data_IF_897889493329
#
_entry.id   IF_897889493329
#
_cell.length_a   1.000
_cell.length_b   1.000
_cell.length_c   1.000
_cell.angle_alpha   90.00
_cell.angle_beta   90.00
_cell.angle_gamma   90.00
#
_symmetry.space_group_name_H-M   'P 1'
#
loop_
_entity.id
_entity.type
_entity.pdbx_description
1 polymer ?
#
# COMPACT_ATOMS: atom_id res chain seq x y z
N UNK A 1 3.42 -12.00 -10.78
CA UNK A 1 3.18 -10.74 -11.37
C UNK A 1 3.24 -10.22 -9.93
N UNK A 2 3.66 -8.90 -10.28
CA UNK A 2 3.91 -8.02 -9.18
C UNK A 2 3.17 -6.90 -9.47
N UNK A 3 2.48 -6.52 -8.00
CA UNK A 3 1.50 -6.13 -7.84
C UNK A 3 1.96 -4.21 -8.64
N UNK A 4 1.21 -3.72 -9.00
CA UNK A 4 1.47 -2.48 -9.08
C UNK A 4 1.47 -1.19 -7.71
N UNK A 5 2.46 -0.53 -8.04
CA UNK A 5 3.00 0.76 -7.02
C UNK A 5 2.26 2.12 -7.43
N UNK A 6 1.01 2.65 -6.82
CA UNK A 6 1.09 4.23 -7.35
C UNK A 6 0.85 4.73 -6.10
N UNK A 7 1.45 6.59 -6.55
CA UNK A 7 1.52 7.97 -5.32
C UNK A 7 -0.12 8.41 -5.31
N UNK A 8 -1.05 8.35 -4.66
CA UNK A 8 -1.77 8.67 -5.12
C UNK A 8 -2.03 10.39 -3.93
N UNK A 9 -2.69 11.33 -4.35
CA UNK A 9 -2.79 12.77 -3.62
C UNK A 9 -4.21 12.23 -3.04
N UNK A 10 -3.46 12.11 -1.72
CA UNK A 10 -4.73 11.81 -0.31
C UNK A 10 -4.83 13.35 0.32
N UNK A 11 -6.67 13.33 0.41
CA UNK A 11 -6.79 14.57 1.27
C UNK A 11 -6.40 14.17 2.88
N UNK A 12 -6.36 14.99 3.67
CA UNK A 12 -5.97 14.78 4.54
C UNK A 12 -6.98 14.24 5.68
N UNK A 13 -8.41 13.68 5.70
CA UNK A 13 -9.64 13.10 6.13
C UNK A 13 -9.47 11.40 5.73
N UNK A 14 -8.50 10.98 4.84
CA UNK A 14 -8.48 10.07 3.73
C UNK A 14 -7.54 9.42 4.79
N UNK A 15 -6.13 10.43 4.86
CA UNK A 15 -4.95 9.83 5.45
C UNK A 15 -5.50 9.37 6.97
N UNK A 16 -6.22 10.40 7.66
CA UNK A 16 -6.41 9.88 8.79
C UNK A 16 -7.63 9.15 8.97
N UNK A 17 -8.11 8.40 8.19
CA UNK A 17 -9.29 7.20 8.42
C UNK A 17 -8.80 5.90 7.78
N UNK A 18 -7.65 6.04 6.90
CA UNK A 18 -6.50 4.94 6.02
C UNK A 18 -5.84 4.66 6.92
N UNK A 19 -5.37 5.51 8.14
CA UNK A 19 -4.23 4.93 8.97
C UNK A 19 -4.73 4.42 10.19
N UNK A 20 -4.38 3.24 11.15
CA UNK A 20 -4.67 2.41 11.93
C UNK A 20 -4.73 3.16 13.50
N UNK A 21 -5.63 3.25 14.07
CA UNK A 21 -5.87 4.45 15.51
C UNK A 21 -4.88 3.85 16.56
N UNK A 22 -3.95 4.30 16.68
CA UNK A 22 -2.77 4.22 17.58
C UNK A 22 -2.94 4.66 18.84
N UNK A 23 -3.89 5.68 19.33
CA UNK A 23 -3.99 6.29 19.98
C UNK A 23 -4.32 8.21 19.83
N UNK A 24 -4.67 8.42 20.69
CA UNK A 24 -4.91 10.44 20.57
C UNK A 24 -3.96 11.24 20.09
N UNK A 25 -2.62 10.79 21.22
CA UNK A 25 -1.24 11.42 20.66
C UNK A 25 -0.43 11.15 19.18
N UNK A 26 -0.68 9.39 18.73
CA UNK A 26 0.04 9.20 17.51
C UNK A 26 -0.91 9.57 16.47
N UNK A 27 -2.44 10.07 16.79
CA UNK A 27 -3.52 10.53 15.97
C UNK A 27 -2.84 11.52 15.84
N UNK A 28 -2.91 12.76 16.66
CA UNK A 28 -2.15 13.80 16.65
C UNK A 28 -0.78 14.65 15.99
N UNK A 29 0.16 13.26 16.13
CA UNK A 29 0.93 13.55 15.76
C UNK A 29 0.95 13.43 14.07
N UNK A 30 0.67 12.48 13.80
CA UNK A 30 0.71 12.13 12.12
C UNK A 30 -0.25 12.86 11.75
N UNK A 31 -1.37 14.06 12.06
CA UNK A 31 -1.79 15.33 11.88
C UNK A 31 -1.18 16.38 11.51
N UNK A 32 -0.46 16.83 12.77
CA UNK A 32 0.84 17.48 12.76
C UNK A 32 1.67 17.48 11.73
N UNK A 33 2.26 16.27 11.44
CA UNK A 33 3.44 16.35 10.48
C UNK A 33 2.71 15.82 8.85
N UNK A 34 1.39 16.15 8.65
CA UNK A 34 0.97 15.59 7.34
C UNK A 34 1.61 16.14 6.23
N UNK A 35 2.13 17.45 6.19
CA UNK A 35 2.59 18.30 4.84
C UNK A 35 3.80 17.49 4.73
N UNK A 36 4.98 16.90 5.50
CA UNK A 36 5.89 15.53 5.29
C UNK A 36 5.44 14.39 4.83
N UNK A 37 4.22 13.74 4.53
CA UNK A 37 4.02 12.55 4.65
C UNK A 37 3.93 12.44 3.03
N UNK A 38 4.27 11.18 2.56
CA UNK A 38 4.42 10.66 1.43
C UNK A 38 3.63 9.10 1.39
N UNK A 39 2.57 9.18 0.53
CA UNK A 39 2.28 8.00 0.45
C UNK A 39 1.92 7.21 -0.21
N UNK A 40 2.12 5.48 -0.54
CA UNK A 40 2.25 4.57 -1.55
C UNK A 40 1.12 3.36 -1.04
N UNK A 41 0.15 3.70 -2.42
CA UNK A 41 -0.52 2.57 -2.40
C UNK A 41 -0.58 1.44 -3.16
N UNK A 42 -0.73 0.30 -3.05
CA UNK A 42 -0.47 -1.76 -3.57
C UNK A 42 -1.64 -1.42 -4.70
N UNK A 43 -1.67 -1.65 -5.60
CA UNK A 43 -2.58 -2.91 -6.25
C UNK A 43 -2.54 -4.06 -5.64
N UNK A 44 -3.25 -4.57 -5.03
CA UNK A 44 -3.16 -6.18 -4.40
C UNK A 44 -3.31 -7.20 -5.58
N UNK A 45 -2.09 -7.35 -6.23
CA UNK A 45 -1.77 -8.54 -6.53
C UNK A 45 -1.07 -10.00 -6.71
N UNK A 46 -0.26 -9.80 -5.55
CA UNK A 46 0.32 -10.73 -4.67
C UNK A 46 -0.06 -10.10 -3.22
N UNK A 47 0.69 -11.45 -2.12
CA UNK A 47 0.37 -11.07 -0.73
C UNK A 47 0.40 -10.26 -0.15
N UNK A 48 1.56 -9.39 -0.40
CA UNK A 48 2.82 -8.48 0.62
C UNK A 48 3.79 -8.00 -0.38
N UNK A 49 4.06 -9.15 -1.25
CA UNK A 49 5.34 -8.35 -2.10
C UNK A 49 5.36 -6.74 -2.27
N UNK A 50 4.01 -6.57 -3.08
CA UNK A 50 4.10 -4.72 -2.95
C UNK A 50 4.73 -4.03 -1.67
N UNK A 51 4.12 -4.19 -0.71
CA UNK A 51 4.14 -3.45 0.57
C UNK A 51 5.46 -3.59 0.67
N UNK A 52 5.96 -4.31 1.39
CA UNK A 52 7.66 -4.88 1.48
C UNK A 52 7.99 -3.92 0.48
N UNK A 53 8.23 -4.03 -0.70
CA UNK A 53 8.95 -3.10 -2.31
C UNK A 53 8.78 -1.57 -1.78
N UNK A 54 7.38 -1.45 -1.24
CA UNK A 54 6.55 0.47 -1.44
C UNK A 54 7.38 0.57 0.26
N UNK A 55 7.53 -0.32 1.38
CA UNK A 55 8.72 0.11 2.51
C UNK A 55 10.06 1.02 2.01
N UNK A 56 10.85 -0.23 0.88
CA UNK A 56 12.41 0.06 0.82
C UNK A 56 11.78 1.81 -0.14
N UNK A 57 11.05 1.32 -1.00
CA UNK A 57 10.96 2.43 -1.78
C UNK A 57 11.40 3.76 -0.96
N UNK A 58 10.53 3.80 0.10
CA UNK A 58 10.08 5.11 1.06
C UNK A 58 11.49 5.69 1.64
N UNK A 59 12.40 3.85 2.10
CA UNK A 59 13.43 4.23 3.26
C UNK A 59 14.45 4.98 2.28
N UNK A 60 14.77 4.26 1.24
CA UNK A 60 15.39 4.47 0.03
C UNK A 60 15.68 5.66 -0.33
N UNK A 61 14.15 6.48 -0.25
CA UNK A 61 14.25 7.96 -0.75
C UNK A 61 14.33 8.75 0.35
N UNK A 62 15.08 8.75 1.17
CA UNK A 62 15.35 9.23 2.53
C UNK A 62 14.07 9.34 3.72
N UNK A 63 13.05 8.66 3.83
CA UNK A 63 12.04 8.25 4.39
C UNK A 63 12.78 8.34 5.96
N UNK A 64 12.27 9.16 6.71
CA UNK A 64 13.06 9.40 9.10
C UNK A 64 12.05 8.03 9.60
N UNK A 65 10.78 7.73 8.77
CA UNK A 65 9.81 7.01 9.41
C UNK A 65 9.20 6.57 8.24
N UNK A 66 8.65 5.34 8.51
CA UNK A 66 7.45 4.98 7.60
C UNK A 66 6.89 3.83 8.21
N UNK A 67 5.50 3.29 7.63
CA UNK A 67 4.57 3.09 8.82
C UNK A 67 3.45 2.19 7.55
N UNK A 68 2.53 1.03 7.99
CA UNK A 68 1.52 0.60 7.21
C UNK A 68 0.27 0.79 8.07
N UNK A 69 -0.59 0.72 6.67
CA UNK A 69 -2.11 0.33 6.84
C UNK A 69 -2.52 -0.88 8.09
N UNK A 70 -1.37 -1.48 8.10
CA UNK A 70 -1.98 -2.92 9.07
C UNK A 70 -1.85 -2.27 10.42
N UNK A 71 -2.80 -3.23 10.89
CA UNK A 71 -3.49 -2.94 12.20
C UNK A 71 -2.07 -3.71 13.10
N UNK A 72 -1.64 -3.42 14.16
CA UNK A 72 -0.91 -4.13 15.33
C UNK A 72 0.56 -3.92 14.57
N UNK A 73 1.30 -3.12 13.52
CA UNK A 73 2.44 -2.67 13.25
C UNK A 73 2.65 -1.84 13.51
N UNK A 74 3.55 -1.06 14.30
CA UNK A 74 3.77 -0.04 14.72
C UNK A 74 4.94 0.95 13.48
N UNK A 75 5.32 2.17 13.70
CA UNK A 75 5.86 3.19 12.87
C UNK A 75 7.31 2.38 13.23
N UNK A 76 8.13 2.78 11.79
CA UNK A 76 9.29 2.50 11.72
C UNK A 76 10.32 3.59 11.65
N UNK A 77 11.34 3.40 12.87
CA UNK A 77 12.21 4.74 12.69
C UNK A 77 13.47 4.33 12.37
N UNK A 78 13.66 5.02 10.47
CA UNK A 78 15.00 4.91 10.16
C UNK A 78 16.07 5.50 10.97
N UNK A 79 17.16 4.49 11.20
CA UNK A 79 18.74 4.53 12.01
C UNK A 79 19.45 5.14 11.10
N UNK A 80 19.75 4.76 9.89
CA UNK A 80 20.75 4.99 9.32
C UNK A 80 19.73 5.44 7.74
N UNK A 81 19.43 6.89 7.18
CA UNK A 81 18.79 7.10 6.16
C UNK A 81 18.98 6.45 4.61
N UNK A 82 18.26 6.00 4.05
CA UNK A 82 18.44 5.63 2.92
C UNK A 82 18.90 3.51 2.89
N UNK A 83 19.17 3.32 4.42
CA UNK A 83 19.45 2.05 4.94
C UNK A 83 18.62 0.96 4.25
N UNK A 84 18.31 0.21 3.32
CA UNK A 84 17.35 -0.74 3.54
C UNK A 84 17.72 -2.11 3.73
N UNK A 85 19.03 -2.61 3.76
CA UNK A 85 20.13 -3.48 4.27
C UNK A 85 19.68 -3.69 6.28
N UNK A 86 19.41 -2.24 6.84
CA UNK A 86 19.71 -2.29 7.89
C UNK A 86 18.85 -3.48 8.63
N UNK A 87 19.43 -4.30 9.43
CA UNK A 87 18.92 -5.38 10.54
C UNK A 87 17.56 -5.12 10.95
N UNK A 88 17.46 -4.12 11.68
CA UNK A 88 16.25 -3.94 12.55
C UNK A 88 15.06 -3.23 11.33
N UNK A 89 15.30 -2.81 10.23
CA UNK A 89 14.31 -2.57 9.19
C UNK A 89 14.35 -4.20 8.57
N UNK A 90 14.95 -5.04 8.14
CA UNK A 90 14.87 -6.03 7.31
C UNK A 90 14.06 -7.16 8.70
N UNK A 91 14.46 -6.68 9.82
CA UNK A 91 12.81 -7.79 10.55
C UNK A 91 12.23 -7.28 10.86
N UNK A 92 11.63 -5.35 10.73
CA UNK A 92 10.23 -4.83 10.79
C UNK A 92 9.73 -5.39 9.22
N UNK A 93 10.37 -5.57 7.95
CA UNK A 93 9.42 -6.02 7.49
C UNK A 93 9.02 -7.72 7.36
N UNK A 94 10.21 -8.41 7.50
CA UNK A 94 9.95 -10.03 7.80
C UNK A 94 8.19 -9.76 9.08
N UNK A 95 8.38 -8.95 9.70
CA UNK A 95 6.94 -8.83 10.94
C UNK A 95 5.57 -8.52 9.58
N UNK A 96 5.81 -7.35 9.01
CA UNK A 96 5.10 -6.58 8.05
C UNK A 96 4.29 -7.92 7.03
N UNK A 97 5.20 -8.86 6.82
CA UNK A 97 5.07 -9.97 6.32
C UNK A 97 4.34 -11.07 6.46
N UNK A 98 4.43 -11.52 7.82
CA UNK A 98 3.99 -11.82 8.74
C UNK A 98 2.51 -12.21 9.14
N UNK A 99 1.98 -10.83 9.32
CA UNK A 99 0.62 -9.95 9.31
C UNK A 99 0.42 -10.15 8.27
N UNK A 100 0.95 -9.91 7.34
CA UNK A 100 0.37 -9.53 6.33
C UNK A 100 -1.12 -9.30 5.75
N UNK A 101 -2.01 -9.04 4.89
CA UNK A 101 -2.81 -7.91 4.28
C UNK A 101 -4.51 -9.25 4.94
N UNK A 102 -4.51 -9.43 6.25
CA UNK A 102 -5.58 -10.33 6.75
C UNK A 102 -6.81 -9.33 6.45
N UNK A 103 -8.19 -9.90 6.39
CA UNK A 103 -9.43 -9.59 6.61
C UNK A 103 -9.56 -8.77 7.84
N UNK A 104 -10.15 -7.22 7.71
CA UNK A 104 -10.24 -6.55 8.95
C UNK A 104 -9.13 -5.91 9.53
N UNK A 105 -7.95 -6.13 9.14
CA UNK A 105 -6.54 -5.88 9.18
C UNK A 105 -5.79 -5.11 8.99
N UNK A 106 -5.95 -4.06 7.63
CA UNK A 106 -5.49 -3.85 6.37
C UNK A 106 -6.95 -2.42 5.27
N UNK A 107 -6.41 -1.53 5.58
CA UNK A 107 -7.24 -0.51 4.76
C UNK A 107 -7.08 -1.36 3.47
N UNK A 108 -8.09 -1.94 2.68
CA UNK A 108 -8.49 -2.46 1.55
C UNK A 108 -9.23 -1.67 0.64
N UNK A 109 -9.28 -1.59 -0.21
CA UNK A 109 -10.39 -0.40 -1.11
C UNK A 109 -9.80 -0.14 -2.51
N UNK A 110 -11.25 -0.26 -3.17
CA UNK A 110 -11.38 0.20 -4.95
C UNK A 110 -11.41 1.39 -4.87
N UNK A 111 -10.52 1.75 -5.86
CA UNK A 111 -10.42 3.30 -6.06
C UNK A 111 -11.15 3.88 -7.10
N UNK A 112 -11.43 2.56 -8.15
CA UNK A 112 -12.37 2.68 -9.54
C UNK A 112 -13.09 1.01 -8.74
N UNK A 113 -14.39 1.17 -9.62
CA UNK A 113 -15.10 0.35 -9.85
C UNK A 113 -15.20 -0.42 -11.28
N UNK A 114 -13.67 -1.23 -11.08
CA UNK A 114 -13.70 -1.62 -11.72
C UNK A 114 -15.08 -2.58 -12.09
N UNK A 115 -15.66 -2.47 -13.80
CA UNK A 115 -16.76 -3.74 -13.89
C UNK A 115 -16.48 -4.79 -14.02
N UNK A 116 -17.11 -5.56 -13.70
CA UNK A 116 -17.13 -7.28 -13.79
C UNK A 116 -16.59 -7.76 -15.57
N UNK A 117 -16.41 -6.85 -16.30
CA UNK A 117 -16.29 -7.24 -17.81
C UNK A 117 -14.71 -6.88 -17.68
N UNK A 118 -14.26 -8.10 -17.52
CA UNK A 118 -12.61 -7.99 -17.71
C UNK A 118 -12.33 -8.02 -19.24
N UNK A 119 -11.48 -7.19 -19.94
CA UNK A 119 -10.96 -6.59 -20.84
C UNK A 119 -9.65 -8.16 -21.28
N UNK A 120 -9.40 -8.85 -22.65
CA UNK A 120 -8.11 -9.59 -22.44
C UNK A 120 -7.77 -9.89 -23.65
N UNK A 121 -7.80 -11.28 -24.30
CA UNK A 121 -7.09 -11.65 -25.64
C UNK A 121 -7.90 -12.70 -25.77
N UNK A 122 -8.33 -13.11 -25.28
CA UNK A 122 -9.47 -14.38 -25.65
C UNK A 122 -10.58 -14.37 -25.25
N UNK A 123 -11.63 -14.85 -25.70
CA UNK A 123 -13.14 -15.08 -24.87
C UNK A 123 -13.50 -15.92 -23.88
N UNK A 124 -12.55 -16.92 -23.33
CA UNK A 124 -12.62 -17.97 -22.34
C UNK A 124 -12.56 -16.71 -21.23
N UNK A 125 -11.53 -15.70 -20.88
CA UNK A 125 -10.85 -15.07 -19.81
C UNK A 125 -11.33 -13.80 -20.22
N UNK A 126 -12.32 -13.59 -21.02
CA UNK A 126 -12.60 -11.59 -21.44
C UNK A 126 -14.27 -11.72 -21.71
N UNK A 127 -14.54 -10.37 -21.13
CA UNK A 127 -16.10 -10.35 -22.07
C UNK A 127 -15.66 -9.34 -22.92
N UNK A 128 -14.90 -8.71 -23.42
CA UNK A 128 -14.10 -7.59 -24.28
C UNK A 128 -12.64 -7.58 -24.77
N UNK A 129 -12.42 -7.43 -26.07
CA UNK A 129 -10.94 -7.68 -26.96
C UNK A 129 -10.71 -5.94 -26.42
N UNK A 130 -9.05 -6.15 -26.47
CA UNK A 130 -8.31 -4.98 -25.91
C UNK A 130 -8.85 -3.46 -26.81
N UNK A 131 -9.49 -3.86 -27.73
CA UNK A 131 -10.38 -2.62 -28.46
C UNK A 131 -12.08 -2.49 -27.66
N UNK A 132 -12.41 -3.01 -26.66
CA UNK A 132 -13.29 -2.92 -25.91
C UNK A 132 -14.74 -3.77 -26.75
N UNK A 133 -14.55 -4.60 -27.88
CA UNK A 133 -15.57 -5.02 -28.31
C UNK A 133 -15.98 -6.32 -27.64
N UNK A 134 -17.07 -6.60 -27.71
CA UNK A 134 -17.54 -8.34 -27.16
C UNK A 134 -17.13 -9.21 -28.08
N UNK A 135 -16.54 -10.43 -27.57
CA UNK A 135 -16.48 -11.36 -28.67
C UNK A 135 -18.00 -12.07 -29.11
N UNK A 136 -17.82 -11.84 -30.30
CA UNK A 136 -19.01 -11.99 -31.44
C UNK A 136 -20.13 -11.23 -30.59
N UNK A 137 -20.81 -10.29 -32.20
CA UNK A 137 -21.75 -10.31 -32.29
C UNK A 137 -22.33 -10.45 -34.09
#
# INVERSE_FOLDING_TARGET
MFGEIETPVLHPSHIAGSYPWKGSLHHKQLLLGINNLSTLIVVTRDRDGGIILSLKILVSAGAKQVGTAQAGIEDFFVNELGNVEESSFLKYLEKVEDIGLTENRTFIGTAHQMGTCRMGDHPLNSVVDPQGKVWRI
#
